data_IF_229922463209
#
_entry.id   IF_229922463209
#
_cell.length_a   1.000
_cell.length_b   1.000
_cell.length_c   1.000
_cell.angle_alpha   90.00
_cell.angle_beta   90.00
_cell.angle_gamma   90.00
#
_symmetry.space_group_name_H-M   'P 1'
#
loop_
_entity.id
_entity.type
_entity.pdbx_description
1 polymer ?
#
# COMPACT_ATOMS: atom_id res chain seq x y z
N UNK A 1 0.76 -13.72 -1.39
CA UNK A 1 0.81 -14.31 -0.38
C UNK A 1 0.30 -14.01 0.68
N UNK A 2 -0.57 -14.85 1.60
CA UNK A 2 -1.44 -14.31 2.54
C UNK A 2 -0.56 -14.13 4.35
N UNK A 3 -0.23 -12.84 4.56
CA UNK A 3 0.17 -12.50 5.39
C UNK A 3 -0.63 -12.51 6.97
N UNK A 4 -0.47 -13.42 8.09
CA UNK A 4 -1.81 -13.20 9.56
C UNK A 4 -0.54 -11.92 10.27
N UNK A 5 -1.49 -11.47 10.47
CA UNK A 5 -1.18 -9.61 11.65
C UNK A 5 -1.47 -10.61 13.18
N UNK A 6 -0.66 -10.71 13.96
CA UNK A 6 -0.70 -10.72 15.39
C UNK A 6 -2.14 -10.08 16.26
N UNK A 7 -2.15 -10.30 16.99
CA UNK A 7 -3.58 -9.38 18.02
C UNK A 7 -2.48 -8.18 18.42
N UNK A 8 -1.20 -8.15 18.84
CA UNK A 8 -0.12 -6.59 19.37
C UNK A 8 -0.22 -6.10 17.76
N UNK A 9 -0.04 -6.50 16.79
CA UNK A 9 0.08 -5.45 15.27
C UNK A 9 -1.08 -5.25 14.82
N UNK A 10 -2.66 -5.84 15.29
CA UNK A 10 -3.20 -5.40 15.11
C UNK A 10 -4.02 -3.97 15.73
N UNK A 11 -3.61 -4.87 17.20
CA UNK A 11 -4.12 -3.42 18.48
C UNK A 11 -3.18 -2.14 18.04
N UNK A 12 -2.10 -2.30 17.64
CA UNK A 12 -1.14 -1.02 16.79
C UNK A 12 -1.65 -0.44 15.75
N UNK A 13 -2.31 -1.07 15.03
CA UNK A 13 -2.96 -0.57 13.79
C UNK A 13 -4.13 0.51 14.24
N UNK A 14 -5.14 -0.41 15.16
CA UNK A 14 -6.04 0.51 15.47
C UNK A 14 -5.86 1.73 16.27
N UNK A 15 -5.37 2.09 17.35
CA UNK A 15 -4.65 2.76 17.98
C UNK A 15 -3.93 4.16 16.78
N UNK A 16 -3.09 3.35 15.84
CA UNK A 16 -2.49 4.52 14.70
C UNK A 16 -3.37 4.57 13.86
N UNK A 17 -4.68 4.16 13.39
CA UNK A 17 -6.07 4.39 12.75
C UNK A 17 -6.56 5.64 13.31
N UNK A 18 -6.93 5.45 14.79
CA UNK A 18 -7.57 6.46 15.48
C UNK A 18 -6.89 8.03 15.79
N UNK A 19 -5.60 7.84 15.83
CA UNK A 19 -4.49 9.03 16.06
C UNK A 19 -4.52 9.46 14.60
N UNK A 20 -4.50 9.00 13.31
CA UNK A 20 -4.89 9.16 11.97
C UNK A 20 -5.81 10.15 11.98
N UNK A 21 -6.78 9.71 11.92
CA UNK A 21 -8.19 10.42 12.23
C UNK A 21 -8.76 11.66 13.13
N UNK A 22 -7.69 11.34 14.14
CA UNK A 22 -8.20 12.75 14.94
C UNK A 22 -7.22 13.90 13.74
N UNK A 23 -6.44 13.48 13.91
CA UNK A 23 -5.28 14.64 13.22
C UNK A 23 -6.21 15.01 11.56
N UNK A 24 -6.55 14.20 11.16
CA UNK A 24 -7.34 14.59 9.88
C UNK A 24 -8.42 15.25 9.80
N UNK A 25 -8.88 15.26 11.09
CA UNK A 25 -10.26 16.28 11.25
C UNK A 25 -9.78 17.63 11.95
N UNK A 26 -8.84 17.40 12.59
CA UNK A 26 -7.67 18.60 13.09
C UNK A 26 -7.35 19.56 11.76
N UNK A 27 -7.17 18.96 10.96
CA UNK A 27 -6.72 19.73 9.68
C UNK A 27 -7.69 19.40 8.63
N UNK A 28 -8.43 19.24 8.78
CA UNK A 28 -9.72 19.28 7.62
C UNK A 28 -9.62 18.76 6.09
N UNK A 29 -8.58 17.37 6.19
CA UNK A 29 -8.51 17.00 5.33
C UNK A 29 -9.10 15.70 4.94
N UNK A 30 -9.67 15.36 4.27
CA UNK A 30 -10.52 14.10 3.48
C UNK A 30 -9.99 13.21 2.63
N UNK A 31 -10.40 11.90 3.00
CA UNK A 31 -9.99 10.80 2.32
C UNK A 31 -10.56 10.51 1.22
N UNK A 32 -10.09 10.06 -0.02
CA UNK A 32 -10.86 10.35 -1.56
C UNK A 32 -11.27 8.36 -0.76
N UNK A 33 -12.61 8.50 -0.57
CA UNK A 33 -13.80 7.16 -0.73
C UNK A 33 -14.60 6.93 -1.35
N UNK A 34 -15.16 5.73 -1.97
CA UNK A 34 -16.34 4.89 -2.43
C UNK A 34 -17.45 5.25 -1.40
N UNK A 35 -18.37 5.38 -2.12
CA UNK A 35 -19.50 5.44 -1.35
C UNK A 35 -19.81 3.82 -0.47
N UNK A 36 -20.19 4.52 0.57
CA UNK A 36 -20.08 2.95 1.65
C UNK A 36 -19.04 2.71 1.97
N UNK A 37 -17.95 3.17 2.04
CA UNK A 37 -16.39 3.39 2.59
C UNK A 37 -16.38 4.51 3.68
N UNK A 38 -16.07 3.69 5.31
CA UNK A 38 -15.92 4.89 6.10
C UNK A 38 -14.12 5.26 6.32
N UNK A 39 -14.05 6.60 6.60
CA UNK A 39 -12.39 7.21 6.37
C UNK A 39 -11.66 6.28 7.08
N UNK A 40 -12.03 5.46 8.87
CA UNK A 40 -12.12 4.98 9.58
C UNK A 40 -11.08 3.44 8.89
N UNK A 41 -12.00 2.74 8.01
CA UNK A 41 -11.68 1.57 7.75
C UNK A 41 -10.94 1.73 6.21
N UNK A 42 -10.49 2.88 5.60
CA UNK A 42 -9.67 3.22 4.91
C UNK A 42 -8.57 3.31 5.52
N UNK A 43 -8.17 4.05 6.40
CA UNK A 43 -6.76 4.51 7.03
C UNK A 43 -6.40 2.66 7.86
N UNK A 44 -7.55 2.26 8.73
CA UNK A 44 -7.38 0.84 8.92
C UNK A 44 -6.89 -0.17 7.68
N UNK A 45 -7.41 -0.12 6.60
CA UNK A 45 -7.12 -0.66 5.79
C UNK A 45 -5.44 -0.61 4.90
N UNK A 46 -5.17 0.76 4.47
CA UNK A 46 -4.00 1.07 4.39
C UNK A 46 -2.83 0.48 5.75
N UNK A 47 -2.93 0.90 7.02
CA UNK A 47 -1.97 0.37 7.68
C UNK A 47 -1.94 -1.10 7.96
N UNK A 48 -2.63 -2.09 8.17
CA UNK A 48 -2.71 -3.24 7.89
C UNK A 48 -1.95 -4.04 6.57
N UNK A 49 -2.10 -2.93 5.35
CA UNK A 49 -1.63 -3.69 4.26
C UNK A 49 0.30 -2.94 4.53
N UNK A 50 0.64 -2.28 5.07
CA UNK A 50 1.67 -1.69 5.42
C UNK A 50 2.16 -2.76 6.39
N UNK A 51 1.86 -3.38 7.20
CA UNK A 51 2.30 -3.66 8.17
C UNK A 51 2.30 -5.26 7.55
N UNK A 52 1.55 -5.75 6.87
CA UNK A 52 1.63 -7.17 6.17
C UNK A 52 3.07 -6.99 5.37
N UNK A 53 3.14 -6.00 4.58
CA UNK A 53 4.64 -6.34 3.72
C UNK A 53 5.43 -5.72 3.99
N UNK A 54 5.53 -4.89 5.28
CA UNK A 54 6.76 -4.88 6.41
C UNK A 54 7.20 -6.54 6.99
N UNK A 55 6.27 -7.04 7.33
CA UNK A 55 6.20 -8.11 7.80
C UNK A 55 6.71 -9.31 6.45
N UNK A 56 6.16 -9.36 5.34
CA UNK A 56 6.58 -10.04 4.31
C UNK A 56 7.93 -10.04 4.06
N UNK A 57 8.70 -9.04 4.29
CA UNK A 57 9.79 -8.26 3.79
C UNK A 57 10.91 -8.27 5.34
N UNK A 58 10.29 -8.56 6.09
CA UNK A 58 11.13 -8.65 7.18
C UNK A 58 11.77 -7.28 8.13
N UNK A 59 11.16 -6.09 7.34
CA UNK A 59 11.00 -4.62 7.79
C UNK A 59 10.36 -4.66 8.95
N UNK A 60 11.24 -3.35 10.13
CA UNK A 60 10.90 -3.01 11.57
C UNK A 60 9.97 -2.25 10.92
N UNK A 61 8.91 -1.70 11.34
CA UNK A 61 7.49 -0.96 11.10
C UNK A 61 6.66 -0.71 12.11
N UNK A 62 6.42 0.77 11.97
CA UNK A 62 5.50 1.50 13.33
C UNK A 62 4.56 2.27 12.40
N UNK A 63 3.02 1.45 12.63
CA UNK A 63 2.13 2.40 12.49
C UNK A 63 1.96 4.08 12.67
N UNK A 64 2.76 4.08 14.06
CA UNK A 64 2.79 5.30 15.04
C UNK A 64 3.36 6.54 14.09
N UNK A 65 4.52 6.07 13.45
CA UNK A 65 4.63 7.41 12.53
C UNK A 65 3.94 7.97 11.71
N UNK A 66 4.14 9.29 12.19
CA UNK A 66 3.18 10.12 11.40
C UNK A 66 3.71 11.16 10.28
N UNK A 67 4.82 10.41 10.04
CA UNK A 67 5.55 11.34 8.66
C UNK A 67 4.69 11.65 7.91
N UNK A 68 4.51 12.85 7.10
CA UNK A 68 3.92 13.00 5.86
C UNK A 68 5.28 12.46 4.87
N UNK A 69 3.75 11.41 4.44
CA UNK A 69 5.06 10.44 3.19
C UNK A 69 5.56 10.34 2.11
N UNK A 70 5.40 11.89 1.62
CA UNK A 70 5.68 12.09 0.15
C UNK A 70 5.14 10.81 -1.10
N UNK A 71 4.52 9.96 -0.91
CA UNK A 71 4.18 8.57 -1.42
C UNK A 71 5.29 7.49 -1.13
N UNK A 72 5.84 7.43 -0.05
CA UNK A 72 6.71 6.42 0.50
C UNK A 72 6.29 6.00 1.32
N UNK A 73 5.53 5.11 1.93
CA UNK A 73 5.39 4.17 2.99
C UNK A 73 6.47 3.29 3.97
N UNK A 74 7.68 3.04 3.47
CA UNK A 74 8.50 2.36 4.08
C UNK A 74 9.94 2.45 3.12
N UNK A 75 11.28 2.30 3.51
CA UNK A 75 12.04 1.70 2.93
C UNK A 75 12.98 0.38 3.12
N UNK A 76 13.17 -0.05 1.97
CA UNK A 76 14.02 -1.07 2.15
C UNK A 76 16.02 -0.81 2.01
N UNK A 77 16.33 -0.56 2.50
CA UNK A 77 17.57 0.16 2.60
C UNK A 77 17.55 1.43 1.50
N UNK A 78 17.76 1.82 0.65
CA UNK A 78 17.54 2.93 -0.16
C UNK A 78 16.31 2.66 -1.15
N UNK A 79 15.94 2.17 -0.96
CA UNK A 79 14.76 1.72 -1.98
C UNK A 79 13.39 2.26 -1.19
N UNK A 80 12.91 2.87 -1.63
CA UNK A 80 11.47 3.90 -1.22
C UNK A 80 10.41 2.51 -1.64
N UNK A 81 9.53 2.02 -1.11
CA UNK A 81 7.96 1.52 -1.45
C UNK A 81 6.96 2.55 -0.79
N UNK A 82 5.96 2.14 -1.73
CA UNK A 82 4.61 3.13 -1.57
C UNK A 82 3.55 1.47 -1.88
N UNK A 83 3.06 1.10 -0.50
CA UNK A 83 1.92 0.33 -0.70
C UNK A 83 0.49 0.68 -0.86
N UNK A 84 -0.21 0.13 -1.46
CA UNK A 84 -1.62 -0.13 -2.24
C UNK A 84 -2.51 -1.23 -1.56
N UNK A 85 -3.18 -0.27 -0.84
CA UNK A 85 -4.30 -1.60 -0.33
C UNK A 85 -5.72 -1.29 -1.03
N UNK A 86 -6.69 -2.25 -1.16
CA UNK A 86 -7.67 -2.38 -2.03
C UNK A 86 -8.53 -3.80 -0.78
N UNK A 87 -9.80 -3.02 -1.12
CA UNK A 87 -10.82 -3.84 -0.39
C UNK A 87 -11.46 -5.16 -1.17
N UNK A 88 -10.93 -5.11 -3.09
CA UNK A 88 -11.43 -5.75 -3.52
C UNK A 88 -10.57 -7.09 -4.04
N UNK A 89 -10.97 -8.27 -3.88
CA UNK A 89 -10.00 -9.22 -4.46
C UNK A 89 -9.38 -9.63 -6.04
N UNK A 90 -10.00 -8.49 -7.10
CA UNK A 90 -9.34 -8.52 -8.07
C UNK A 90 -9.38 -6.88 -8.32
N UNK A 91 -8.81 -6.42 -7.03
CA UNK A 91 -8.00 -4.62 -7.42
C UNK A 91 -7.14 -4.78 -8.07
N UNK A 92 -6.70 -3.70 -8.41
CA UNK A 92 -5.56 -2.92 -9.55
C UNK A 92 -4.68 -2.15 -8.49
N UNK A 93 -3.40 -2.06 -9.10
CA UNK A 93 -2.50 -1.11 -8.17
C UNK A 93 -3.07 0.23 -9.39
N UNK A 94 -3.28 1.09 -8.63
CA UNK A 94 -3.67 2.63 -9.16
C UNK A 94 -2.83 3.50 -8.57
N UNK A 95 -2.61 4.65 -9.73
CA UNK A 95 -2.33 5.65 -9.44
C UNK A 95 -2.79 7.16 -10.05
N UNK A 96 -3.27 8.04 -9.54
CA UNK A 96 -3.71 9.14 -10.41
C UNK A 96 -2.95 9.74 -11.49
N UNK A 97 -1.50 9.69 -11.56
CA UNK A 97 -1.01 10.36 -12.71
C UNK A 97 0.46 9.27 -12.59
N UNK A 98 1.21 9.28 -13.41
CA UNK A 98 2.34 8.38 -13.75
C UNK A 98 3.42 8.71 -12.52
N UNK A 99 3.39 10.47 -12.58
CA UNK A 99 4.21 11.23 -11.34
C UNK A 99 3.98 11.10 -9.80
N UNK A 100 2.58 10.92 -9.64
CA UNK A 100 1.98 10.52 -8.24
C UNK A 100 3.01 8.91 -7.52
N UNK A 101 3.25 7.98 -8.59
CA UNK A 101 4.12 6.77 -8.30
C UNK A 101 5.73 7.63 -8.07
N UNK A 102 5.84 8.14 -7.26
CA UNK A 102 7.58 9.01 -6.31
C UNK A 102 7.93 7.92 -5.35
N UNK A 103 7.18 6.96 -5.09
CA UNK A 103 8.36 5.84 -4.64
C UNK A 103 9.25 5.00 -5.43
N UNK A 104 10.12 4.05 -5.56
CA UNK A 104 11.21 3.17 -6.43
C UNK A 104 10.49 1.63 -6.94
N UNK A 105 9.56 1.23 -5.61
CA UNK A 105 8.46 -0.04 -5.98
C UNK A 105 6.90 0.40 -5.50
N UNK A 106 6.28 -0.29 -6.12
CA UNK A 106 4.48 -0.35 -5.23
C UNK A 106 4.47 -1.47 -5.24
N UNK A 107 3.87 -2.25 -4.50
CA UNK A 107 3.09 -2.99 -4.05
C UNK A 107 1.69 -3.24 -3.31
N UNK A 108 0.89 -3.94 -4.33
CA UNK A 108 -0.32 -4.31 -4.09
C UNK A 108 -1.01 -5.57 -2.90
N UNK A 109 -2.09 -4.82 -2.20
CA UNK A 109 -2.37 -5.85 -0.94
C UNK A 109 -3.55 -5.85 -0.97
N UNK A 110 -4.49 -6.57 -0.87
CA UNK A 110 -6.24 -6.88 -0.85
C UNK A 110 -6.29 -7.36 0.42
N UNK A 111 -7.53 -7.25 0.52
CA UNK A 111 -8.64 -7.48 2.07
C UNK A 111 -8.81 -8.89 2.00
N UNK A 112 -8.88 -9.86 2.86
CA UNK A 112 -9.41 -11.12 2.83
C UNK A 112 -10.87 -11.09 3.86
N UNK A 113 -11.38 -12.28 3.61
CA UNK A 113 -12.53 -12.44 4.78
C UNK A 113 -12.24 -12.19 6.39
N UNK A 114 -11.07 -12.89 6.38
CA UNK A 114 -10.26 -13.04 7.80
C UNK A 114 -10.00 -11.20 8.02
N UNK A 115 -10.06 -11.17 9.24
CA UNK A 115 -10.39 -9.49 9.61
C UNK A 115 -8.75 -9.36 9.63
N UNK A 116 -7.57 -10.06 9.91
CA UNK A 116 -6.43 -10.09 10.84
C UNK A 116 -5.36 -10.72 9.27
N UNK A 117 -6.11 -11.26 8.69
CA UNK A 117 -5.18 -11.61 6.88
C UNK A 117 -5.17 -10.76 5.58
N UNK A 118 -4.25 -10.45 5.56
CA UNK A 118 -3.95 -9.79 4.09
C UNK A 118 -3.07 -10.12 2.62
N UNK A 119 -3.89 -10.25 1.89
CA UNK A 119 -3.31 -10.68 0.69
C UNK A 119 -2.36 -9.89 0.13
N UNK A 120 -0.55 -10.03 0.19
CA UNK A 120 0.21 -9.77 -0.44
C UNK A 120 0.18 -9.81 -2.25
N UNK A 121 -0.22 -9.13 -2.92
CA UNK A 121 -0.46 -9.80 -4.37
C UNK A 121 0.68 -9.53 -5.06
N UNK A 122 1.55 -8.94 -5.06
CA UNK A 122 2.68 -8.46 -5.74
C UNK A 122 3.07 -7.07 -5.70
N UNK A 123 4.03 -6.65 -6.81
CA UNK A 123 4.49 -5.85 -6.63
C UNK A 123 5.23 -5.15 -8.18
N UNK A 124 5.81 -3.76 -8.58
CA UNK A 124 6.09 -3.07 -9.51
C UNK A 124 7.09 -2.67 -9.41
N UNK A 125 8.31 -2.26 -10.09
CA UNK A 125 9.59 -0.67 -10.00
C UNK A 125 8.95 0.05 -11.02
N UNK A 126 8.83 1.44 -10.42
CA UNK A 126 8.10 2.59 -11.05
C UNK A 126 8.82 2.48 -12.50
N UNK A 127 9.67 1.93 -13.25
CA UNK A 127 10.12 2.27 -14.33
C UNK A 127 9.47 1.26 -15.27
N UNK A 128 8.77 -0.14 -14.62
CA UNK A 128 8.13 -1.32 -15.62
C UNK A 128 6.66 -0.49 -15.12
N UNK A 129 6.71 -0.22 -14.25
CA UNK A 129 4.78 0.51 -14.09
C UNK A 129 4.66 1.92 -15.13
N UNK A 130 5.26 2.75 -15.16
CA UNK A 130 5.65 3.98 -16.08
C UNK A 130 5.70 3.83 -17.22
N UNK A 131 6.04 2.40 -18.12
CA UNK A 131 6.38 2.14 -19.71
C UNK A 131 4.92 1.26 -19.68
N UNK A 132 4.18 0.38 -18.53
CA UNK A 132 3.74 -0.40 -19.20
C UNK A 132 1.63 -0.60 -18.68
N UNK A 133 1.57 0.62 -17.62
CA UNK A 133 0.63 0.95 -17.14
C UNK A 133 -0.54 1.85 -17.75
N UNK A 134 -1.81 1.03 -18.14
CA UNK A 134 -2.37 1.29 -18.92
C UNK A 134 -3.98 2.49 -18.30
N UNK A 135 -3.80 3.85 -18.86
CA UNK A 135 -4.62 4.96 -18.13
C UNK A 135 -6.03 4.70 -18.86
N UNK A 136 -7.01 4.73 -17.77
CA UNK A 136 -8.02 4.42 -17.63
C UNK A 136 -9.28 5.51 -17.08
N UNK A 137 -10.57 5.66 -17.28
CA UNK A 137 -10.99 6.22 -16.64
C UNK A 137 -12.11 5.50 -15.88
N UNK A 138 -11.97 5.42 -14.46
CA UNK A 138 -13.22 4.86 -13.49
C UNK A 138 -14.22 5.47 -13.06
N UNK A 139 -14.52 6.22 -13.66
CA UNK A 139 -15.79 7.62 -13.32
C UNK A 139 -15.38 8.71 -12.47
N UNK A 140 -14.06 8.66 -11.80
CA UNK A 140 -13.65 10.23 -10.96
C UNK A 140 -12.41 10.78 -11.90
N UNK A 141 -12.38 10.00 -12.88
CA UNK A 141 -11.16 11.24 -13.72
C UNK A 141 -10.16 10.02 -14.28
N UNK A 142 -9.43 10.68 -14.81
CA UNK A 142 -8.38 9.63 -15.50
C UNK A 142 -7.01 8.88 -14.37
N UNK A 143 -7.11 8.13 -14.63
CA UNK A 143 -6.16 7.28 -13.64
C UNK A 143 -4.87 6.26 -14.30
N UNK A 144 -3.97 5.69 -13.88
CA UNK A 144 -3.37 4.83 -14.49
C UNK A 144 -3.16 3.44 -13.51
N UNK A 145 -3.55 2.40 -14.15
CA UNK A 145 -3.70 0.88 -13.25
C UNK A 145 -2.54 -0.11 -13.87
N UNK A 146 -2.17 -0.83 -12.73
CA UNK A 146 -1.52 -2.30 -13.88
C UNK A 146 -2.25 -3.16 -13.03
N UNK A 147 -3.01 -3.87 -13.94
CA UNK A 147 -4.09 -5.90 -13.20
C UNK A 147 -2.98 -6.55 -12.20
N UNK A 148 -3.05 -6.97 -12.08
CA UNK A 148 -2.53 -8.52 -10.96
C UNK A 148 -1.78 -9.19 -11.81
N UNK A 149 -2.14 -9.84 -13.44
CA UNK A 149 -1.36 -10.63 -13.78
C UNK A 149 0.20 -9.82 -14.55
N UNK A 150 0.06 -8.75 -14.39
CA UNK A 150 1.07 -8.20 -15.04
C UNK A 150 1.91 -7.38 -13.52
N UNK A 151 1.98 -7.49 -12.32
CA UNK A 151 2.85 -7.59 -10.93
C UNK A 151 3.44 -8.56 -11.14
N UNK A 152 4.81 -8.53 -10.62
CA UNK A 152 5.86 -9.39 -10.37
C UNK A 152 5.46 -10.20 -9.08
N UNK A 153 5.24 -11.69 -8.58
CA UNK A 153 5.46 -11.64 -7.64
C UNK A 153 6.16 -11.25 -6.79
N UNK A 154 5.89 -11.51 -5.05
CA UNK A 154 6.47 -10.41 -3.78
C UNK A 154 7.93 -10.96 -3.99
N UNK A 155 7.78 -12.41 -4.00
CA UNK A 155 9.59 -13.10 -4.18
C UNK A 155 10.53 -12.69 -4.84
N UNK A 156 9.68 -12.47 -6.30
CA UNK A 156 10.11 -11.45 -7.44
C UNK A 156 11.01 -10.27 -6.70
N UNK A 157 9.91 -9.67 -6.90
CA UNK A 157 10.07 -7.90 -5.88
C UNK A 157 11.37 -8.13 -5.07
N UNK A 158 11.33 -8.86 -3.87
CA UNK A 158 12.09 -8.87 -2.52
C UNK A 158 13.46 -9.38 -3.34
N UNK A 159 13.75 -10.12 -4.43
CA UNK A 159 14.92 -10.56 -5.09
C UNK A 159 15.74 -9.34 -5.44
N UNK A 160 14.49 -8.38 -6.35
CA UNK A 160 15.50 -7.30 -6.69
C UNK A 160 15.72 -6.22 -5.73
N UNK A 161 14.68 -5.89 -4.44
CA UNK A 161 15.19 -5.46 -3.67
C UNK A 161 16.71 -5.51 -3.09
N UNK A 162 16.50 -6.75 -2.85
CA UNK A 162 18.13 -7.27 -2.17
C UNK A 162 18.83 -7.25 -2.96
N UNK A 163 18.68 -7.01 -4.21
CA UNK A 163 20.22 -7.04 -5.09
C UNK A 163 20.19 -5.82 -5.42
N UNK A 164 19.45 -5.08 -5.37
CA UNK A 164 19.98 -3.35 -5.17
C UNK A 164 20.56 -2.80 -4.05
N UNK A 165 20.66 -3.74 -2.81
CA UNK A 165 21.32 -3.26 -1.46
C UNK A 165 23.08 -3.41 -2.02
N UNK A 166 23.20 -4.32 -2.71
CA UNK A 166 24.69 -4.69 -2.92
C UNK A 166 25.40 -4.30 -4.13
N UNK A 167 24.61 -3.18 -4.64
CA UNK A 167 25.49 -2.36 -5.54
C UNK A 167 25.68 -0.63 -5.34
#
# INVERSE_FOLDING_TARGET
MRIKLTRQEMAAVDQAAALRWQLARASGVANQKRAGESDDDLDKLGLKAEMAVAKCLCLTYSPQSLGIDNGIDMWFGDVGIDVKATFHPSGKLLFKSLEAFKADAAILVTKTDEADVMDVIGGVMRNKFQTHAQQVNLGRGLCWIMPQDELSPIEKVWAVLTAKQHC
#
